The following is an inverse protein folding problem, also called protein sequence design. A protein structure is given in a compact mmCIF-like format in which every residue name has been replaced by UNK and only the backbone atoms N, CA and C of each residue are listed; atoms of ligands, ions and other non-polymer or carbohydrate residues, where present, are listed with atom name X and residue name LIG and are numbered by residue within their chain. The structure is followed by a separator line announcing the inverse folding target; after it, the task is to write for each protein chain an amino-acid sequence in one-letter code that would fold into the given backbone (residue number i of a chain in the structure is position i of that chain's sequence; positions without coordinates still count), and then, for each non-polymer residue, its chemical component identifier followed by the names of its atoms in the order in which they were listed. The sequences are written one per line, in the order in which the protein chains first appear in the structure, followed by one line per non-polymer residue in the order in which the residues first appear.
data_IF_667785944875
#
_entry.id   IF_667785944875
#
_cell.length_a   1.000
_cell.length_b   1.000
_cell.length_c   1.000
_cell.angle_alpha   90.00
_cell.angle_beta   90.00
_cell.angle_gamma   90.00
#
_symmetry.space_group_name_H-M   'P 1'
#
loop_
_entity.id
_entity.type
_entity.pdbx_description
1 polymer ?
#
# COMPACT_ATOMS: atom_id res chain seq x y z
N UNK A 1 -7.06 -22.16 -4.45
CA UNK A 1 -5.73 -21.33 -3.76
C UNK A 1 -6.55 -19.50 -4.25
N UNK A 2 -7.27 -18.74 -3.05
CA UNK A 2 -7.33 -17.59 -3.20
C UNK A 2 -6.47 -16.56 -3.60
N UNK A 3 -6.42 -15.97 -5.02
CA UNK A 3 -5.19 -15.88 -4.91
C UNK A 3 -4.80 -13.94 -4.56
N UNK A 4 -3.43 -13.50 -4.04
CA UNK A 4 -3.67 -12.03 -3.83
C UNK A 4 -4.36 -10.92 -4.57
N UNK A 5 -5.22 -11.40 -5.69
CA UNK A 5 -5.69 -10.57 -6.67
C UNK A 5 -7.10 -10.14 -6.55
N UNK A 6 -7.74 -10.99 -5.45
CA UNK A 6 -9.15 -10.54 -5.12
C UNK A 6 -9.28 -9.34 -4.40
N UNK A 7 -10.15 -8.12 -4.90
CA UNK A 7 -10.52 -7.12 -3.97
C UNK A 7 -10.93 -7.21 -2.70
N UNK A 8 -11.69 -8.14 -2.31
CA UNK A 8 -12.27 -9.06 -1.04
C UNK A 8 -11.28 -10.02 -0.58
N UNK A 9 -10.68 -9.60 0.50
CA UNK A 9 -9.60 -10.72 1.31
C UNK A 9 -10.36 -10.93 2.44
N UNK A 10 -11.16 -11.79 2.63
CA UNK A 10 -11.91 -11.91 3.95
C UNK A 10 -11.23 -11.92 4.93
N UNK A 11 -10.43 -12.95 4.45
CA UNK A 11 -9.07 -13.10 5.73
C UNK A 11 -8.68 -11.85 6.41
N UNK A 12 -8.05 -11.26 5.37
CA UNK A 12 -7.60 -9.68 5.93
C UNK A 12 -7.78 -9.32 6.91
N UNK A 13 -9.30 -8.84 6.09
CA UNK A 13 -10.32 -8.22 7.20
C UNK A 13 -10.51 -9.16 8.88
N UNK A 14 -10.50 -10.42 8.59
CA UNK A 14 -10.25 -10.98 9.98
C UNK A 14 -9.23 -10.83 10.80
N UNK A 15 -8.33 -10.70 9.95
CA UNK A 15 -7.00 -10.52 10.31
C UNK A 15 -6.53 -9.03 11.62
N UNK A 16 -7.32 -8.46 10.53
CA UNK A 16 -7.37 -6.77 10.98
C UNK A 16 -8.00 -6.67 12.32
N UNK A 17 -9.30 -7.30 12.50
CA UNK A 17 -10.22 -7.33 13.56
C UNK A 17 -9.64 -8.26 14.57
N UNK A 18 -9.23 -9.28 13.94
CA UNK A 18 -8.31 -10.10 15.12
C UNK A 18 -7.07 -9.33 15.99
N UNK A 19 -6.35 -8.34 15.33
CA UNK A 19 -5.58 -7.28 15.62
C UNK A 19 -5.99 -5.56 16.61
N UNK A 20 -6.92 -5.68 16.17
CA UNK A 20 -8.32 -4.71 16.98
C UNK A 20 -8.47 -5.27 18.12
N UNK A 21 -9.34 -6.59 18.24
CA UNK A 21 -9.10 -7.11 19.43
C UNK A 21 -8.20 -7.51 20.29
N UNK A 22 -6.70 -7.44 19.82
CA UNK A 22 -5.61 -7.55 20.59
C UNK A 22 -5.30 -9.27 21.26
N UNK A 23 -5.89 -9.88 19.93
CA UNK A 23 -6.07 -11.50 20.22
C UNK A 23 -4.34 -11.63 19.86
N UNK A 24 -3.24 -10.96 19.28
CA UNK A 24 -1.69 -11.33 18.94
C UNK A 24 -1.04 -10.12 19.02
N UNK A 25 0.04 -10.44 18.72
CA UNK A 25 0.93 -9.12 19.06
C UNK A 25 2.16 -9.07 17.75
N UNK A 26 1.88 -10.05 17.56
CA UNK A 26 2.60 -10.03 16.31
C UNK A 26 2.43 -11.01 14.75
N UNK A 27 2.11 -10.35 13.17
CA UNK A 27 1.96 -11.14 12.13
C UNK A 27 3.33 -11.16 11.40
N UNK A 28 3.53 -12.70 11.45
CA UNK A 28 4.70 -13.23 10.56
C UNK A 28 4.00 -14.14 9.47
N UNK A 29 4.78 -13.33 8.46
CA UNK A 29 5.01 -13.71 6.93
C UNK A 29 6.04 -14.50 6.50
N UNK A 30 6.11 -15.74 5.06
CA UNK A 30 7.10 -16.48 4.82
C UNK A 30 8.04 -15.37 3.81
N UNK A 31 6.82 -14.57 3.18
CA UNK A 31 7.67 -13.71 1.81
C UNK A 31 6.61 -12.76 1.91
N UNK A 32 6.79 -11.34 1.78
CA UNK A 32 5.62 -10.24 1.27
C UNK A 32 5.18 -10.01 0.29
N UNK A 33 5.96 -11.05 -0.81
CA UNK A 33 5.09 -11.38 -2.02
C UNK A 33 3.57 -12.10 -1.74
N UNK A 34 3.67 -12.66 -0.94
CA UNK A 34 2.69 -13.75 -0.67
C UNK A 34 1.55 -12.72 0.28
N UNK A 35 1.78 -11.89 0.98
CA UNK A 35 1.24 -10.90 1.45
C UNK A 35 0.47 -9.89 0.92
N UNK A 36 1.01 -9.06 0.31
CA UNK A 36 0.82 -8.35 -0.44
C UNK A 36 1.78 -8.18 -1.97
N UNK A 37 1.06 -7.79 -2.97
CA UNK A 37 1.68 -7.34 -4.41
C UNK A 37 1.84 -5.73 -4.93
N UNK A 38 1.22 -5.06 -3.77
CA UNK A 38 1.42 -3.69 -3.59
C UNK A 38 2.49 -3.20 -2.72
N UNK A 39 3.38 -2.67 -2.76
CA UNK A 39 4.26 -1.78 -1.65
C UNK A 39 3.08 -0.77 -0.56
N UNK A 40 2.44 -0.10 -1.28
CA UNK A 40 1.65 0.95 -1.15
C UNK A 40 0.69 0.33 0.05
N UNK A 41 -0.35 -1.07 -0.72
CA UNK A 41 -1.05 -1.68 0.55
C UNK A 41 -0.31 -2.19 1.33
N UNK A 42 1.17 -2.88 1.42
CA UNK A 42 1.65 -3.34 2.28
C UNK A 42 1.90 -2.31 3.64
N UNK A 43 2.32 -1.11 3.05
CA UNK A 43 2.62 -0.14 4.11
C UNK A 43 1.44 0.53 5.01
N UNK A 44 0.47 0.58 4.14
CA UNK A 44 -0.94 0.93 4.55
C UNK A 44 -1.20 -0.23 5.97
N UNK A 45 -1.12 -1.95 5.27
CA UNK A 45 -1.36 -2.34 6.70
C UNK A 45 -0.54 -2.42 7.46
N UNK A 46 0.58 -2.36 7.57
CA UNK A 46 1.86 -2.27 8.21
C UNK A 46 1.70 -1.17 9.46
N UNK A 47 0.97 -0.26 8.84
CA UNK A 47 1.00 1.40 9.49
C UNK A 47 -0.01 0.99 10.80
N UNK A 48 -1.61 0.36 10.05
CA UNK A 48 -2.72 -0.06 10.72
C UNK A 48 -2.33 -0.98 12.01
N UNK A 49 -1.38 -1.85 11.22
CA UNK A 49 -1.14 -2.81 12.36
C UNK A 49 -0.23 -2.17 13.49
N UNK A 50 0.51 -1.74 13.64
CA UNK A 50 1.30 -0.72 14.10
C UNK A 50 0.32 0.04 15.37
N UNK A 51 -0.64 0.60 14.89
CA UNK A 51 -1.12 1.41 15.45
C UNK A 51 -2.56 0.65 16.73
N UNK A 52 -2.24 -0.55 15.83
CA UNK A 52 -3.23 -1.44 17.31
C UNK A 52 -2.20 -1.80 18.41
N UNK A 53 -0.29 -1.67 18.15
CA UNK A 53 0.33 -2.36 18.74
C UNK A 53 0.91 -3.60 18.38
N UNK A 54 0.33 -3.94 17.24
CA UNK A 54 0.91 -5.35 16.33
C UNK A 54 1.97 -5.02 16.04
N UNK A 55 3.24 -6.03 15.71
CA UNK A 55 4.38 -6.07 14.83
C UNK A 55 3.89 -6.71 13.79
N UNK A 56 4.96 -6.63 12.59
CA UNK A 56 5.19 -7.02 11.31
C UNK A 56 6.45 -7.59 11.29
N UNK A 57 6.70 -9.49 10.84
CA UNK A 57 7.87 -9.63 10.13
C UNK A 57 7.91 -10.60 9.18
N UNK A 58 8.62 -10.56 8.30
CA UNK A 58 9.09 -11.34 7.48
C UNK A 58 10.07 -12.62 8.17
N UNK A 59 9.95 -14.13 7.52
CA UNK A 59 10.63 -15.07 8.01
C UNK A 59 11.66 -15.24 7.44
N UNK A 60 12.17 -15.18 6.06
CA UNK A 60 12.64 -15.19 4.74
C UNK A 60 13.60 -13.47 4.17
N UNK A 61 12.74 -12.43 5.47
CA UNK A 61 13.67 -11.06 4.33
C UNK A 61 13.79 -10.42 6.00
N UNK A 62 14.48 -9.03 5.78
CA UNK A 62 15.00 -8.39 6.68
C UNK A 62 13.76 -7.36 7.12
N UNK A 63 12.71 -7.74 6.96
CA UNK A 63 11.68 -6.72 6.98
C UNK A 63 11.03 -7.23 8.69
N UNK A 64 10.94 -6.55 9.35
CA UNK A 64 10.67 -6.87 10.93
C UNK A 64 10.47 -5.25 11.50
N UNK A 65 9.04 -4.96 12.43
CA UNK A 65 9.06 -3.86 12.32
C UNK A 65 8.78 -3.95 14.00
N UNK A 66 9.26 -5.08 14.42
CA UNK A 66 9.44 -4.77 16.15
C UNK A 66 10.30 -4.14 16.03
N UNK A 67 11.66 -4.15 15.36
CA UNK A 67 13.09 -3.55 15.46
C UNK A 67 12.65 -1.81 14.95
N UNK A 68 13.39 -1.44 16.03
CA UNK A 68 13.57 0.19 15.93
C UNK A 68 14.27 0.45 14.22
N UNK A 69 15.11 0.12 13.94
CA UNK A 69 15.82 0.12 12.37
C UNK A 69 14.85 -0.67 11.48
N UNK A 70 14.30 -1.53 11.56
CA UNK A 70 13.28 -2.09 10.78
C UNK A 70 11.54 -1.42 10.05
N UNK A 71 11.04 -0.51 11.23
CA UNK A 71 10.44 0.63 11.29
C UNK A 71 11.16 1.99 10.90
N UNK A 72 11.90 2.43 10.80
CA UNK A 72 12.61 3.54 9.78
C UNK A 72 12.73 2.91 8.43
N UNK A 73 12.98 1.82 7.97
CA UNK A 73 13.38 1.21 6.89
C UNK A 73 12.27 1.48 5.78
N UNK A 74 10.98 0.72 6.91
CA UNK A 74 9.34 1.28 6.54
C UNK A 74 8.82 2.27 5.84
N UNK A 75 8.95 3.28 6.97
CA UNK A 75 8.77 4.36 6.78
C UNK A 75 9.54 5.15 5.66
N UNK A 76 10.88 4.68 5.70
CA UNK A 76 11.88 5.25 4.42
C UNK A 76 10.86 4.75 3.29
N UNK A 77 10.34 3.68 3.18
CA UNK A 77 9.94 3.06 1.92
C UNK A 77 8.43 3.77 1.58
N UNK A 78 7.49 4.37 2.39
CA UNK A 78 6.69 5.00 2.20
C UNK A 78 7.07 6.22 1.85
N UNK A 79 7.82 7.16 2.54
CA UNK A 79 7.84 8.33 1.75
C UNK A 79 8.34 8.09 0.32
N UNK A 80 8.93 6.91 0.60
CA UNK A 80 9.63 7.00 -1.67
C UNK A 80 8.51 6.58 -1.93
N UNK A 81 7.37 6.20 -1.73
CA UNK A 81 6.24 5.50 -2.61
C UNK A 81 5.25 6.69 -2.64
N UNK A 82 5.08 7.43 -1.72
CA UNK A 82 4.18 8.99 -1.94
C UNK A 82 5.44 9.80 -3.04
N UNK A 83 6.34 10.19 -2.29
CA UNK A 83 7.34 10.96 -3.43
C UNK A 83 6.86 10.75 -4.77
N UNK A 84 7.21 8.90 -5.62
CA UNK A 84 7.38 9.03 -6.87
C UNK A 84 5.76 9.07 -7.34
N UNK A 85 4.69 8.87 -6.23
CA UNK A 85 3.33 8.88 -6.54
C UNK A 85 2.75 10.92 -7.22
N UNK A 86 3.81 11.53 -6.23
CA UNK A 86 3.71 12.91 -6.28
C UNK A 86 4.71 13.68 -7.55
N UNK A 87 5.74 13.13 -7.83
CA UNK A 87 6.23 13.47 -9.16
C UNK A 87 5.92 12.54 -10.40
N UNK A 88 4.96 11.68 -10.61
CA UNK A 88 4.61 11.47 -11.34
C UNK A 88 3.08 12.00 -11.82
N UNK A 89 2.48 12.75 -10.83
CA UNK A 89 1.26 13.42 -10.81
C UNK A 89 1.81 15.14 -11.50
N UNK A 90 3.11 15.37 -11.15
CA UNK A 90 3.50 16.53 -10.94
C UNK A 90 4.06 16.59 -12.73
N UNK A 91 4.45 15.50 -13.26
CA UNK A 91 5.01 15.59 -15.01
C UNK A 91 3.35 15.21 -15.64
N UNK A 92 2.37 14.75 -15.29
CA UNK A 92 1.36 14.42 -15.83
C UNK A 92 0.55 15.75 -15.93
N UNK A 93 0.28 16.80 -14.62
CA UNK A 93 -0.67 17.89 -14.79
C UNK A 93 0.09 18.65 -15.89
N UNK A 94 0.76 18.97 -16.44
CA UNK A 94 1.14 19.98 -17.07
C UNK A 94 1.12 19.54 -18.53
N UNK A 95 1.31 18.21 -18.76
CA UNK A 95 1.01 17.96 -19.79
C UNK A 95 -0.78 17.57 -20.76
N UNK A 96 -1.56 17.44 -19.39
CA UNK A 96 -3.00 17.85 -19.38
C UNK A 96 -3.47 19.08 -19.64
N UNK A 97 -2.69 20.20 -18.50
CA UNK A 97 -3.03 21.36 -19.19
C UNK A 97 -2.36 21.88 -20.82
N UNK A 98 -1.25 21.37 -21.10
CA UNK A 98 -1.27 21.72 -22.69
C UNK A 98 -2.02 20.78 -23.60
N UNK A 99 -3.06 19.75 -23.32
CA UNK A 99 -3.24 18.82 -24.29
C UNK A 99 -5.34 19.82 -24.10
N UNK A 100 -5.67 20.01 -23.04
CA UNK A 100 -6.61 20.96 -23.22
C UNK A 100 -6.30 22.18 -23.23
N UNK A 101 -5.63 22.56 -23.91
CA UNK A 101 -5.08 23.69 -24.52
C UNK A 101 -4.95 23.92 -26.02
N UNK A 102 -4.96 22.72 -26.09
CA UNK A 102 -4.83 22.28 -27.75
C UNK A 102 -6.05 21.53 -28.20
N UNK A 103 -7.26 21.34 -27.80
CA UNK A 103 -8.30 21.00 -27.47
C UNK A 103 -8.42 19.19 -27.52
N UNK A 104 -7.54 18.94 -27.24
CA UNK A 104 -7.61 17.25 -26.82
C UNK A 104 -7.68 17.12 -25.34
N UNK A 105 -9.49 16.04 -25.87
CA UNK A 105 -9.84 15.45 -24.27
C UNK A 105 -8.49 14.56 -23.71
N UNK A 106 -8.47 14.91 -22.78
CA UNK A 106 -7.41 14.17 -21.61
C UNK A 106 -8.22 13.20 -20.42
N UNK A 107 -9.26 12.60 -20.55
CA UNK A 107 -9.82 11.86 -20.34
C UNK A 107 -10.55 12.00 -18.91
N UNK A 108 -12.07 11.84 -19.18
CA UNK A 108 -13.15 10.69 -17.97
C UNK A 108 -12.66 8.99 -18.73
N UNK A 109 -12.63 8.17 -17.50
CA UNK A 109 -13.28 7.02 -17.78
C UNK A 109 -14.17 6.88 -19.40
N UNK A 110 -15.08 7.79 -19.33
CA UNK A 110 -16.05 7.99 -20.29
C UNK A 110 -15.80 9.12 -21.22
N UNK A 111 -15.91 9.24 -22.42
CA UNK A 111 -16.70 10.64 -23.25
C UNK A 111 -17.85 11.12 -22.58
N UNK A 112 -17.58 12.30 -22.57
CA UNK A 112 -18.87 12.92 -22.11
C UNK A 112 -19.80 12.72 -22.83
N UNK A 113 -21.49 11.93 -22.23
CA UNK A 113 -22.52 11.93 -23.69
C UNK A 113 -22.68 13.17 -24.51
N UNK A 114 -22.97 12.86 -25.99
CA UNK A 114 -23.29 13.46 -26.54
C UNK A 114 -23.84 12.78 -27.72
#
# INVERSE_FOLDING_TARGET
GISGYSVDRPALKNLLKDARSKKFDLVLVYKIDRFSRNLKDLLNLVDELSSYGVGFKSATEPFDTTTSTGKLMFQQLGSFAEFERNRIAERVFPGMVKGVQQGNWQGARFAPFG
#
